data_IF_213376797721
#
_entry.id   IF_213376797721
#
_cell.length_a   1.000
_cell.length_b   1.000
_cell.length_c   1.000
_cell.angle_alpha   90.00
_cell.angle_beta   90.00
_cell.angle_gamma   90.00
#
_symmetry.space_group_name_H-M   'P 1'
#
loop_
_entity.id
_entity.type
_entity.pdbx_description
1 polymer ?
#
# COMPACT_ATOMS: atom_id res chain seq x y z
N UNK A 1 -15.58 -3.03 1.82
CA UNK A 1 -14.54 -3.83 1.11
C UNK A 1 -15.18 -4.93 0.22
N UNK A 2 -16.51 -5.67 0.16
CA UNK A 2 -16.44 -6.91 -0.55
C UNK A 2 -16.91 -6.16 -2.01
N UNK A 3 -17.73 -5.26 -2.04
CA UNK A 3 -18.20 -4.13 -3.30
C UNK A 3 -16.84 -4.51 -3.87
N UNK A 4 -15.88 -3.55 -3.54
CA UNK A 4 -14.25 -3.64 -4.35
C UNK A 4 -13.97 -4.68 -4.55
N UNK A 5 -13.71 -5.62 -3.69
CA UNK A 5 -13.26 -7.08 -4.25
C UNK A 5 -14.11 -7.59 -5.40
N UNK A 6 -15.68 -7.48 -5.63
CA UNK A 6 -16.47 -7.53 -7.05
C UNK A 6 -15.82 -7.12 -7.77
N UNK A 7 -15.73 -5.33 -8.06
CA UNK A 7 -15.33 -4.94 -9.12
C UNK A 7 -14.02 -5.10 -9.33
N UNK A 8 -12.89 -5.36 -8.74
CA UNK A 8 -11.45 -6.16 -8.84
C UNK A 8 -12.06 -7.55 -9.99
N UNK A 9 -12.68 -8.25 -9.39
CA UNK A 9 -12.46 -9.62 -9.99
C UNK A 9 -13.35 -9.66 -11.22
N UNK A 10 -14.09 -8.73 -11.51
CA UNK A 10 -14.80 -8.42 -12.87
C UNK A 10 -14.63 -7.69 -13.90
N UNK A 11 -12.87 -7.16 -13.61
CA UNK A 11 -11.97 -6.65 -14.05
C UNK A 11 -11.35 -7.90 -15.16
N UNK A 12 -11.64 -7.62 -16.76
CA UNK A 12 -10.97 -9.11 -17.00
C UNK A 12 -9.43 -9.18 -16.89
N UNK A 13 -8.66 -8.17 -17.12
CA UNK A 13 -7.33 -8.22 -16.62
C UNK A 13 -7.26 -8.85 -15.81
N UNK A 14 -7.72 -8.78 -14.77
CA UNK A 14 -7.79 -9.37 -13.24
C UNK A 14 -7.22 -10.91 -13.64
N UNK A 15 -7.99 -11.91 -14.27
CA UNK A 15 -7.99 -13.20 -14.41
C UNK A 15 -6.32 -13.58 -14.97
N UNK A 16 -5.64 -12.77 -15.56
CA UNK A 16 -4.37 -12.64 -15.85
C UNK A 16 -3.16 -12.34 -15.25
N UNK A 17 -3.81 -11.98 -13.85
CA UNK A 17 -2.69 -11.69 -12.98
C UNK A 17 -2.92 -13.15 -12.20
N UNK A 18 -1.69 -13.95 -11.74
CA UNK A 18 -1.26 -14.98 -11.01
C UNK A 18 -1.97 -15.17 -9.89
N UNK A 19 -3.00 -16.23 -9.58
CA UNK A 19 -3.55 -16.28 -8.20
C UNK A 19 -4.60 -15.40 -7.59
N UNK A 20 -4.79 -14.05 -8.15
CA UNK A 20 -5.23 -12.82 -8.33
C UNK A 20 -7.10 -13.27 -7.62
N UNK A 21 -7.65 -14.10 -8.70
CA UNK A 21 -9.04 -14.81 -8.73
C UNK A 21 -9.35 -15.57 -7.12
N UNK A 22 -8.42 -16.19 -7.24
CA UNK A 22 -8.53 -17.45 -5.63
C UNK A 22 -8.24 -16.48 -4.30
N UNK A 23 -7.66 -15.56 -4.50
CA UNK A 23 -7.48 -14.68 -3.38
C UNK A 23 -8.53 -13.84 -2.95
N UNK A 24 -8.99 -13.33 -4.40
CA UNK A 24 -10.47 -11.98 -4.19
C UNK A 24 -11.28 -13.04 -3.60
N UNK A 25 -11.23 -14.49 -4.12
CA UNK A 25 -12.40 -15.35 -3.23
C UNK A 25 -12.41 -16.17 -2.05
N UNK A 26 -11.22 -15.94 -1.84
CA UNK A 26 -10.55 -16.16 -0.03
C UNK A 26 -10.87 -14.89 0.54
N UNK A 27 -10.44 -13.68 0.02
CA UNK A 27 -10.75 -12.57 0.63
C UNK A 27 -12.57 -12.18 0.83
N UNK A 28 -12.93 -12.77 -0.34
CA UNK A 28 -14.83 -12.29 -0.10
C UNK A 28 -15.07 -13.66 1.36
N UNK A 29 -15.05 -14.86 1.43
CA UNK A 29 -14.56 -15.53 2.35
C UNK A 29 -14.88 -15.36 3.73
N UNK A 30 -13.41 -14.57 4.00
CA UNK A 30 -13.10 -14.22 4.99
C UNK A 30 -13.69 -13.05 5.49
N UNK A 31 -14.22 -12.31 4.43
CA UNK A 31 -15.13 -11.08 5.25
C UNK A 31 -16.65 -11.24 5.36
N UNK A 32 -17.18 -12.61 4.79
CA UNK A 32 -18.52 -13.16 5.79
C UNK A 32 -18.38 -14.05 5.88
N UNK A 33 -17.19 -14.18 7.26
CA UNK A 33 -17.29 -15.15 8.15
C UNK A 33 -17.08 -13.73 9.35
N UNK A 34 -17.82 -14.24 10.23
CA UNK A 34 -18.40 -13.07 11.58
C UNK A 34 -17.20 -13.18 12.70
N UNK A 35 -16.82 -14.63 12.88
CA UNK A 35 -15.84 -15.05 13.60
C UNK A 35 -14.17 -14.73 13.45
N UNK A 36 -14.01 -14.52 11.95
CA UNK A 36 -12.77 -14.18 12.26
C UNK A 36 -12.67 -12.40 12.01
N UNK A 37 -10.95 -12.72 12.82
CA UNK A 37 -10.72 -11.46 13.45
C UNK A 37 -10.32 -10.55 12.12
N UNK A 38 -10.65 -8.99 12.44
CA UNK A 38 -10.51 -7.93 11.56
C UNK A 38 -9.07 -8.26 11.29
N UNK A 39 -7.70 -8.59 11.93
CA UNK A 39 -6.23 -7.93 10.74
C UNK A 39 -6.26 -9.35 10.04
N UNK A 40 -6.71 -10.17 10.28
CA UNK A 40 -7.08 -11.88 9.44
C UNK A 40 -8.16 -11.64 7.75
N UNK A 41 -9.33 -10.56 8.30
CA UNK A 41 -10.14 -10.03 7.22
C UNK A 41 -8.91 -9.11 5.79
N UNK A 42 -8.53 -7.75 6.74
CA UNK A 42 -7.96 -6.91 6.03
C UNK A 42 -6.46 -7.56 5.04
N UNK A 43 -5.75 -8.27 6.12
CA UNK A 43 -4.29 -9.02 5.63
C UNK A 43 -4.44 -9.37 4.26
N UNK A 44 -5.92 -10.51 4.12
CA UNK A 44 -6.34 -11.14 2.97
C UNK A 44 -6.82 -9.98 1.55
N UNK A 45 -7.05 -8.84 2.28
CA UNK A 45 -7.67 -7.97 1.05
C UNK A 45 -6.76 -6.85 0.92
N UNK A 46 -5.49 -6.62 1.24
CA UNK A 46 -4.30 -6.01 1.72
C UNK A 46 -3.34 -6.70 0.08
N UNK A 47 -3.21 -8.52 0.13
CA UNK A 47 -2.95 -8.89 -0.45
C UNK A 47 -3.65 -9.17 -2.24
N UNK A 48 -4.41 -9.03 -1.98
CA UNK A 48 -5.77 -8.44 -3.76
C UNK A 48 -4.83 -7.36 -4.17
N UNK A 49 -4.94 -6.41 -3.07
CA UNK A 49 -4.59 -5.01 -3.65
C UNK A 49 -2.95 -4.83 -4.21
N UNK A 50 -2.45 -5.89 -3.04
CA UNK A 50 -0.49 -5.71 -3.52
C UNK A 50 -0.76 -6.31 -5.28
N UNK A 51 -1.18 -7.13 -4.99
CA UNK A 51 -1.10 -8.13 -6.52
C UNK A 51 -1.39 -7.25 -7.89
N UNK A 52 -2.33 -6.65 -7.52
CA UNK A 52 -3.23 -5.74 -8.36
C UNK A 52 -2.56 -4.61 -8.79
N UNK A 53 -1.71 -4.05 -7.82
CA UNK A 53 -0.45 -2.93 -8.22
C UNK A 53 0.71 -3.16 -8.62
N UNK A 54 1.14 -4.57 -8.41
CA UNK A 54 2.21 -5.52 -9.08
C UNK A 54 2.16 -5.54 -10.22
N UNK A 55 0.72 -5.71 -11.15
CA UNK A 55 0.50 -6.41 -12.02
C UNK A 55 1.03 -4.85 -13.42
N UNK A 56 0.53 -3.59 -12.50
CA UNK A 56 0.96 -2.40 -13.46
C UNK A 56 -0.46 -2.13 -14.55
N UNK A 57 -1.48 -2.57 -14.06
CA UNK A 57 -2.55 -2.31 -15.15
C UNK A 57 -3.19 -1.13 -14.38
N UNK A 58 -3.28 0.06 -15.13
CA UNK A 58 -3.75 0.75 -14.47
C UNK A 58 -5.38 0.98 -14.19
N UNK A 59 -6.18 0.38 -15.00
CA UNK A 59 -7.59 0.04 -14.19
C UNK A 59 -7.51 -1.12 -12.93
N UNK A 60 -6.64 -1.69 -12.83
CA UNK A 60 -6.63 -2.86 -11.49
C UNK A 60 -6.10 -1.70 -10.76
N UNK A 61 -5.01 -1.22 -10.86
CA UNK A 61 -4.33 -0.21 -9.83
C UNK A 61 -5.57 0.84 -9.04
N UNK A 62 -6.45 1.75 -10.25
CA UNK A 62 -6.97 2.37 -9.55
C UNK A 62 -8.09 2.17 -8.81
N UNK A 63 -8.73 0.28 -9.31
CA UNK A 63 -9.59 -0.01 -7.91
C UNK A 63 -8.64 -0.82 -6.33
N UNK A 64 -7.81 -0.76 -6.73
CA UNK A 64 -7.06 -1.26 -5.87
C UNK A 64 -6.27 -0.25 -4.64
N UNK A 65 -6.78 1.14 -5.41
CA UNK A 65 -6.55 2.61 -4.67
C UNK A 65 -7.30 2.63 -4.09
N UNK A 66 -8.80 2.67 -4.64
CA UNK A 66 -10.19 2.83 -4.24
C UNK A 66 -10.15 1.75 -2.83
N UNK A 67 -9.75 0.97 -2.74
CA UNK A 67 -9.72 -0.46 -2.07
C UNK A 67 -9.29 0.19 -0.52
N UNK A 68 -8.20 0.17 -0.98
CA UNK A 68 -7.42 1.35 0.07
C UNK A 68 -7.54 2.29 1.37
N UNK A 69 -8.24 2.90 0.18
CA UNK A 69 -8.95 4.16 0.85
C UNK A 69 -10.11 3.74 1.56
N UNK A 70 -10.88 3.02 0.70
CA UNK A 70 -11.96 2.31 1.87
C UNK A 70 -11.50 1.61 3.06
N UNK A 71 -10.45 0.84 2.90
CA UNK A 71 -9.84 0.23 3.99
C UNK A 71 -9.54 1.14 5.45
N UNK A 72 -8.92 2.17 5.10
CA UNK A 72 -8.37 3.13 6.01
C UNK A 72 -9.63 3.64 6.69
N UNK A 73 -11.21 3.97 5.72
CA UNK A 73 -12.48 4.44 6.18
C UNK A 73 -13.40 3.78 7.17
N UNK A 74 -12.91 2.01 7.06
CA UNK A 74 -13.75 1.07 7.25
C UNK A 74 -13.92 0.93 8.70
N UNK A 75 -14.34 1.02 9.92
CA UNK A 75 -14.14 0.85 11.32
C UNK A 75 -13.83 -0.53 11.99
N UNK A 76 -14.63 -1.28 10.95
CA UNK A 76 -14.71 -2.61 10.46
C UNK A 76 -13.22 -3.62 10.38
N UNK A 77 -12.41 -2.77 9.74
CA UNK A 77 -11.30 -3.23 9.46
C UNK A 77 -9.67 -2.47 9.57
N UNK A 78 -10.17 -1.43 9.72
CA UNK A 78 -9.17 -0.24 10.47
C UNK A 78 -8.90 -0.33 11.97
N UNK A 79 -9.49 -1.24 12.80
CA UNK A 79 -9.21 -1.37 13.94
C UNK A 79 -8.33 -2.27 14.40
N UNK A 80 -7.50 -1.77 15.55
CA UNK A 80 -6.52 -2.71 16.26
C UNK A 80 -6.78 -3.37 16.94
N UNK A 81 -7.81 -3.26 18.12
CA UNK A 81 -8.48 -3.59 18.69
C UNK A 81 -8.54 -5.07 19.19
N UNK A 82 -8.68 -5.78 18.48
CA UNK A 82 -8.33 -7.09 18.01
C UNK A 82 -6.86 -7.91 17.92
N UNK A 83 -5.88 -7.05 17.92
CA UNK A 83 -4.88 -7.49 17.58
C UNK A 83 -4.15 -7.41 18.81
N UNK A 84 -3.19 -9.05 18.58
CA UNK A 84 -2.23 -9.38 19.67
C UNK A 84 -0.78 -8.93 19.26
N UNK A 85 -0.52 -8.75 18.37
CA UNK A 85 0.89 -8.63 17.86
C UNK A 85 1.11 -7.72 16.82
N UNK A 86 2.35 -6.47 17.26
CA UNK A 86 2.40 -5.57 16.59
C UNK A 86 2.01 -5.67 14.84
N UNK A 87 2.86 -6.79 14.54
CA UNK A 87 2.98 -7.34 13.28
C UNK A 87 1.04 -7.39 12.14
N UNK A 88 0.51 -7.60 13.39
CA UNK A 88 -1.06 -7.63 13.02
C UNK A 88 -1.64 -6.42 12.69
N UNK A 89 -0.90 -5.04 13.48
CA UNK A 89 -1.62 -3.96 12.96
C UNK A 89 -1.61 -3.64 11.76
N UNK A 90 -2.94 -2.59 11.21
CA UNK A 90 -3.26 -2.31 10.04
C UNK A 90 -1.64 -1.61 9.53
N UNK A 91 -0.91 -0.81 10.58
CA UNK A 91 -0.05 0.31 9.73
C UNK A 91 1.43 -1.19 9.46
N UNK A 92 1.64 -1.90 10.08
CA UNK A 92 2.54 -3.17 9.54
C UNK A 92 2.41 -3.74 9.09
N UNK A 93 0.91 -4.15 8.70
CA UNK A 93 0.13 -5.19 7.32
C UNK A 93 0.48 -4.24 6.17
N UNK A 94 0.02 -3.06 6.00
CA UNK A 94 0.38 -2.49 5.18
C UNK A 94 1.95 -1.84 4.72
N UNK A 95 2.35 -1.35 5.34
CA UNK A 95 4.48 -1.43 4.96
C UNK A 95 5.04 -2.46 4.29
N UNK A 96 4.26 -3.73 5.39
CA UNK A 96 5.01 -4.97 5.00
C UNK A 96 4.34 -5.71 3.50
N UNK A 97 3.83 -5.54 3.23
CA UNK A 97 2.80 -5.33 2.12
C UNK A 97 2.96 -4.69 0.66
N UNK A 98 3.72 -3.63 1.12
CA UNK A 98 4.13 -1.97 -0.11
C UNK A 98 5.34 -1.96 0.35
N UNK A 99 6.32 -3.00 1.15
CA UNK A 99 7.63 -3.04 0.68
C UNK A 99 8.88 -3.06 -0.75
N UNK A 100 8.01 -3.36 -1.36
CA UNK A 100 8.01 -3.59 -3.03
C UNK A 100 7.91 -2.50 -3.38
N UNK A 101 7.32 -1.35 -2.78
CA UNK A 101 6.73 0.17 -3.65
C UNK A 101 7.80 0.50 -4.49
N UNK A 102 9.15 0.56 -4.22
CA UNK A 102 10.23 1.11 -5.64
C UNK A 102 9.53 0.44 -6.58
N UNK A 103 9.71 -0.48 -7.04
CA UNK A 103 9.32 -1.32 -7.89
C UNK A 103 7.96 -0.59 -8.98
N UNK A 104 7.01 -0.53 -8.37
CA UNK A 104 5.80 -0.26 -8.92
C UNK A 104 6.19 1.55 -10.04
N UNK A 105 5.05 1.39 -10.84
CA UNK A 105 5.02 2.46 -11.41
C UNK A 105 4.96 3.87 -10.86
N UNK A 106 5.69 4.85 -10.85
CA UNK A 106 5.67 6.29 -10.24
C UNK A 106 4.49 6.35 -10.31
N UNK A 107 3.65 6.50 -10.58
CA UNK A 107 1.91 7.07 -10.25
C UNK A 107 1.30 6.28 -9.50
N UNK A 108 1.71 5.06 -9.03
CA UNK A 108 1.45 3.87 -8.64
C UNK A 108 1.85 4.54 -6.94
N UNK A 109 3.53 4.17 -7.16
CA UNK A 109 3.82 4.84 -5.77
C UNK A 109 3.59 5.95 -5.36
N UNK A 110 3.16 7.48 -6.20
CA UNK A 110 2.91 8.47 -5.15
C UNK A 110 1.51 8.18 -4.63
N UNK A 111 0.43 7.10 -5.50
CA UNK A 111 -0.45 7.12 -4.81
C UNK A 111 -0.90 6.22 -3.70
N UNK A 112 -0.37 5.24 -3.24
CA UNK A 112 -0.19 4.44 -2.22
C UNK A 112 0.75 5.23 -1.02
N UNK A 113 1.45 5.96 -1.48
CA UNK A 113 2.69 6.71 -0.57
C UNK A 113 1.80 7.75 -0.09
N UNK A 114 0.86 8.32 -0.44
CA UNK A 114 -0.57 9.33 -0.25
C UNK A 114 -1.30 8.11 0.74
N UNK A 115 -1.89 7.39 0.45
CA UNK A 115 -2.65 6.35 1.55
C UNK A 115 -1.43 6.21 2.33
N UNK A 116 -0.35 5.62 2.53
CA UNK A 116 0.82 5.78 3.82
C UNK A 116 0.75 6.67 4.73
N UNK A 117 0.67 8.18 4.25
CA UNK A 117 0.88 9.54 4.60
C UNK A 117 -0.37 9.64 5.11
N UNK A 118 -1.42 9.47 5.19
CA UNK A 118 -3.04 9.51 5.12
C UNK A 118 -3.00 8.57 7.21
N UNK A 119 -2.47 7.47 7.00
CA UNK A 119 -2.44 6.45 7.70
C UNK A 119 -1.45 6.87 8.91
N UNK A 120 -0.16 7.54 8.28
CA UNK A 120 0.24 8.11 9.16
C UNK A 120 0.05 9.47 9.92
N UNK A 121 -0.40 9.95 9.33
CA UNK A 121 -1.31 11.41 9.97
C UNK A 121 -2.58 11.13 10.26
N UNK A 122 -3.03 9.56 10.33
CA UNK A 122 -4.25 10.03 11.12
C UNK A 122 -4.03 9.75 12.76
N UNK A 123 -4.89 10.68 13.98
CA UNK A 123 -5.16 10.62 15.05
C UNK A 123 -5.60 9.53 15.50
N UNK A 124 -6.12 8.52 14.97
CA UNK A 124 -6.72 7.68 15.50
C UNK A 124 -6.10 5.93 15.51
N UNK A 125 -4.71 6.56 15.06
CA UNK A 125 -3.72 5.17 14.68
C UNK A 125 -2.60 5.63 15.47
N UNK A 126 -2.39 4.53 16.06
CA UNK A 126 -1.19 4.22 16.90
C UNK A 126 0.12 3.54 15.77
N UNK A 127 1.05 4.18 15.08
CA UNK A 127 2.05 4.33 13.76
C UNK A 127 3.94 3.89 14.79
N UNK A 128 3.75 2.56 14.50
CA UNK A 128 5.38 2.45 15.10
C UNK A 128 6.08 2.88 14.09
N UNK A 129 7.18 4.10 14.56
CA UNK A 129 8.17 5.00 14.09
C UNK A 129 9.32 3.82 13.53
N UNK A 130 9.42 3.06 13.68
CA UNK A 130 10.60 1.76 13.35
C UNK A 130 9.82 0.99 12.06
N UNK A 131 8.69 1.29 12.22
CA UNK A 131 7.70 0.22 10.48
C UNK A 131 7.89 1.05 9.82
N UNK A 132 7.44 2.60 9.80
CA UNK A 132 7.75 3.78 9.09
C UNK A 132 9.39 3.91 8.48
N UNK A 133 10.27 3.54 9.39
CA UNK A 133 11.83 3.30 8.87
C UNK A 133 12.27 2.76 8.05
N UNK A 134 11.98 1.39 8.56
CA UNK A 134 11.92 0.04 7.81
C UNK A 134 11.40 0.21 6.30
N UNK A 135 10.12 0.94 6.13
CA UNK A 135 10.01 1.25 4.75
C UNK A 135 10.46 2.03 3.99
N UNK A 136 10.66 3.19 4.39
CA UNK A 136 11.83 4.43 3.87
C UNK A 136 12.93 3.75 3.66
N UNK A 137 13.41 3.11 4.56
CA UNK A 137 15.34 2.69 4.23
C UNK A 137 14.76 1.39 3.34
N UNK A 138 13.95 1.15 2.44
CA UNK A 138 14.41 -0.01 1.35
C UNK A 138 14.53 1.04 -0.36
N UNK A 139 15.95 1.07 -0.04
CA UNK A 139 17.04 1.23 -1.18
C UNK A 139 16.98 1.87 -2.36
N UNK A 140 15.64 3.04 -2.07
CA UNK A 140 16.07 4.05 -2.85
C UNK A 140 15.89 5.56 -2.92
N UNK A 141 16.37 5.39 -1.47
CA UNK A 141 16.28 7.14 -0.77
C UNK A 141 17.88 7.80 -1.11
N UNK A 142 18.72 6.80 -1.76
CA UNK A 142 20.36 7.42 -2.17
C UNK A 142 20.49 7.44 -3.66
N UNK A 143 19.26 7.64 -3.92
CA UNK A 143 19.42 8.05 -5.35
C UNK A 143 18.94 9.81 -5.80
N UNK A 144 18.43 10.31 -4.65
CA UNK A 144 18.32 11.94 -4.37
C UNK A 144 19.60 12.48 -3.90
N UNK A 145 20.61 12.04 -3.34
CA UNK A 145 21.53 12.63 -2.94
C UNK A 145 23.17 12.86 -3.97
N UNK A 146 22.66 12.08 -5.06
CA UNK A 146 23.60 12.44 -6.55
C UNK A 146 23.34 13.50 -7.48
N UNK A 147 22.07 14.13 -7.74
CA UNK A 147 21.35 15.13 -8.49
C UNK A 147 22.15 16.78 -7.83
N UNK A 148 22.06 16.30 -6.66
CA UNK A 148 22.52 18.12 -6.17
C UNK A 148 24.04 18.19 -6.41
N UNK A 149 24.67 17.64 -7.03
CA UNK A 149 26.15 17.78 -7.35
C UNK A 149 26.58 18.07 -8.59
N UNK A 150 25.55 17.97 -9.49
CA UNK A 150 25.49 18.78 -11.16
C UNK A 150 24.97 20.00 -11.50
N UNK A 151 24.87 20.43 -10.51
CA UNK A 151 24.05 21.96 -10.95
C UNK A 151 25.59 23.15 -10.47
N UNK A 152 26.46 22.82 -9.93
CA UNK A 152 27.30 23.83 -9.56
C UNK A 152 28.37 23.82 -10.65
N UNK A 153 28.33 24.38 -11.85
CA UNK A 153 29.32 24.42 -12.68
C UNK A 153 30.21 25.74 -12.19
N UNK A 154 31.74 25.71 -12.39
CA UNK A 154 32.62 26.75 -12.01
C UNK A 154 31.97 27.97 -12.35
N UNK A 155 31.92 28.48 -10.78
CA UNK A 155 31.63 30.43 -10.81
C UNK A 155 32.35 30.65 -11.81
N UNK A 156 32.12 31.56 -12.79
CA UNK A 156 33.30 32.50 -14.14
C UNK A 156 33.05 34.30 -13.13
N UNK A 157 34.69 34.10 -12.67
CA UNK A 157 34.90 35.50 -12.00
C UNK A 157 34.84 36.20 -13.50
N UNK A 158 33.84 37.15 -13.60
CA UNK A 158 34.15 38.50 -14.27
C UNK A 158 34.12 39.79 -13.69
N UNK A 159 35.93 39.85 -14.14
CA UNK A 159 36.72 41.22 -13.40
C UNK A 159 36.22 42.57 -14.13
N UNK A 160 35.99 43.50 -14.09
CA UNK A 160 36.94 44.59 -14.43
C UNK A 160 38.10 44.61 -13.47
#
# INVERSE_FOLDING_TARGET
>A
MEQILTKLGNIPEAKAVANLPETIIAAKGLLQTPSTASFRKRAKCIQCFEMTLSSGKPKLAHVAIEGLQMLLRDPTLNSDTDTMKEADTLSAQLIQHFSNLPEFDKQIQCQVMTVLVILISSTDLKISLNDVYAAMQGDHLMDLKLRGDHLMGPAKQYGP
#
